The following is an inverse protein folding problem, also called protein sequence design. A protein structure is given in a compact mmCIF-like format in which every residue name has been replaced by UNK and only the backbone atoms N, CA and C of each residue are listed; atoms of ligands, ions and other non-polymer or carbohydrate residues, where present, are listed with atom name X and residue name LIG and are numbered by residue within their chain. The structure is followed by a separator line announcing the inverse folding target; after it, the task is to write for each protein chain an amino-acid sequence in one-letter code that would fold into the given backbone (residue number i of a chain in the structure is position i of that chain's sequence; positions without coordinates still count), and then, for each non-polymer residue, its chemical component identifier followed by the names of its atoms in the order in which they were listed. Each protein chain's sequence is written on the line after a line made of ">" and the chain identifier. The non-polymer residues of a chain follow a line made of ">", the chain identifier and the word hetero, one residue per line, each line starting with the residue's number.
data_IF_571729900676
#
_entry.id   IF_571729900676
#
_cell.length_a   1.000
_cell.length_b   1.000
_cell.length_c   1.000
_cell.angle_alpha   90.00
_cell.angle_beta   90.00
_cell.angle_gamma   90.00
#
_symmetry.space_group_name_H-M   'P 1'
#
loop_
_entity.id
_entity.type
_entity.pdbx_description
1 polymer ?
#
# COMPACT_ATOMS: atom_id res chain seq x y z
N UNK A 1 5.56 -25.72 -18.28
CA UNK A 1 6.72 -25.50 -17.27
C UNK A 1 5.94 -24.56 -16.77
N UNK A 2 5.87 -25.15 -15.04
CA UNK A 2 4.88 -24.72 -14.09
C UNK A 2 5.10 -23.27 -14.20
N UNK A 3 4.69 -22.22 -14.51
CA UNK A 3 4.24 -20.98 -14.23
C UNK A 3 3.09 -20.85 -12.95
N UNK A 4 3.57 -21.00 -11.95
CA UNK A 4 3.15 -20.77 -10.67
C UNK A 4 2.67 -19.41 -10.12
N UNK A 5 2.14 -18.58 -11.09
CA UNK A 5 2.04 -16.86 -11.52
C UNK A 5 1.33 -16.36 -10.91
N UNK A 6 1.33 -16.69 -9.23
CA UNK A 6 0.61 -15.70 -8.43
C UNK A 6 1.08 -14.63 -8.07
N UNK A 7 2.81 -14.34 -8.14
CA UNK A 7 3.40 -13.21 -7.92
C UNK A 7 3.62 -12.92 -9.16
N UNK A 8 3.40 -12.67 -10.37
CA UNK A 8 3.72 -12.24 -11.52
C UNK A 8 2.80 -10.73 -11.91
N UNK A 9 2.18 -10.33 -10.57
CA UNK A 9 0.96 -9.00 -10.60
C UNK A 9 1.15 -7.96 -9.93
N UNK A 10 2.32 -7.76 -9.07
CA UNK A 10 2.91 -6.55 -9.23
C UNK A 10 4.10 -6.49 -9.64
N UNK A 11 3.71 -5.52 -10.60
CA UNK A 11 4.45 -4.70 -11.49
C UNK A 11 5.42 -3.67 -10.98
N UNK A 12 6.92 -3.13 -10.93
CA UNK A 12 7.06 -1.98 -10.33
C UNK A 12 6.45 -0.60 -10.70
N UNK A 13 5.86 -0.74 -11.04
CA UNK A 13 4.86 0.37 -11.43
C UNK A 13 3.54 0.40 -10.90
N UNK A 14 2.78 -0.64 -9.97
CA UNK A 14 1.79 -0.48 -9.17
C UNK A 14 2.63 -0.23 -8.08
N UNK A 15 3.39 -0.66 -7.14
CA UNK A 15 4.40 -0.57 -6.47
C UNK A 15 4.92 1.43 -6.20
N UNK A 16 5.23 2.00 -7.60
CA UNK A 16 5.13 2.98 -7.86
C UNK A 16 3.81 4.08 -8.00
N UNK A 17 3.00 3.55 -8.13
CA UNK A 17 1.70 4.09 -8.07
C UNK A 17 1.17 4.20 -7.22
N UNK A 18 1.41 3.23 -6.48
CA UNK A 18 1.07 3.13 -5.04
C UNK A 18 1.58 4.26 -3.84
N UNK A 19 3.02 4.49 -4.10
CA UNK A 19 3.48 5.35 -3.57
C UNK A 19 3.85 7.35 -4.01
N UNK A 20 3.38 7.41 -5.38
CA UNK A 20 3.26 8.28 -5.80
C UNK A 20 1.75 9.22 -5.41
N UNK A 21 0.54 8.13 -5.05
CA UNK A 21 -0.39 8.40 -4.83
C UNK A 21 -0.44 9.20 -3.45
N UNK A 22 0.64 8.82 -3.06
CA UNK A 22 0.63 9.60 -1.06
C UNK A 22 -0.50 8.95 -0.19
N UNK A 23 -1.11 7.45 -0.48
CA UNK A 23 -1.99 6.72 0.58
C UNK A 23 -1.22 5.63 0.93
N UNK A 24 0.25 5.45 0.73
CA UNK A 24 1.02 4.71 1.67
C UNK A 24 2.22 5.68 2.09
N UNK A 25 2.53 4.83 3.39
CA UNK A 25 3.77 5.79 4.04
C UNK A 25 4.61 4.64 4.90
N UNK A 26 5.29 4.22 3.70
CA UNK A 26 6.89 3.31 4.22
C UNK A 26 7.33 3.25 5.42
N UNK A 27 7.41 4.44 6.18
CA UNK A 27 8.27 4.49 7.09
C UNK A 27 7.45 4.02 8.54
N UNK A 28 6.21 4.50 8.51
CA UNK A 28 5.06 4.32 9.24
C UNK A 28 4.53 2.42 9.39
N UNK A 29 4.47 2.26 8.11
CA UNK A 29 3.98 0.41 7.62
C UNK A 29 4.98 0.11 8.17
N UNK A 30 6.73 0.17 7.89
CA UNK A 30 7.53 -0.91 8.81
C UNK A 30 7.57 -0.28 10.34
N UNK A 31 7.06 0.77 10.94
CA UNK A 31 7.09 0.91 12.29
C UNK A 31 5.67 -0.32 13.08
N UNK A 32 4.55 -0.15 12.54
CA UNK A 32 3.56 -0.83 12.54
C UNK A 32 3.39 -2.08 12.16
N UNK A 33 4.03 -2.59 11.52
CA UNK A 33 4.15 -3.77 10.94
C UNK A 33 5.72 -4.10 10.72
N UNK A 34 6.36 -4.81 12.09
CA UNK A 34 7.87 -4.87 12.05
C UNK A 34 7.86 -6.74 11.56
N UNK A 35 7.11 -7.26 11.63
CA UNK A 35 7.16 -8.42 10.71
C UNK A 35 7.45 -7.92 9.32
N UNK A 36 6.96 -7.32 8.58
CA UNK A 36 7.43 -6.30 6.93
C UNK A 36 9.12 -6.03 7.23
N UNK A 37 9.36 -5.44 8.22
CA UNK A 37 10.52 -5.13 8.50
C UNK A 37 11.44 -6.37 9.04
N UNK A 38 11.59 -7.21 9.41
CA UNK A 38 11.88 -8.52 9.45
C UNK A 38 12.06 -9.00 8.25
N UNK A 39 11.16 -9.44 7.05
CA UNK A 39 11.11 -9.89 6.31
C UNK A 39 11.65 -9.58 4.78
N UNK A 40 12.10 -8.58 5.32
CA UNK A 40 13.09 -7.63 4.26
C UNK A 40 12.35 -7.51 2.94
N UNK A 41 11.30 -7.43 2.88
CA UNK A 41 10.50 -7.25 1.59
C UNK A 41 9.82 -5.99 1.59
N UNK A 42 10.45 -5.31 0.17
CA UNK A 42 9.62 -3.65 0.05
C UNK A 42 8.33 -3.70 0.63
N UNK A 43 7.96 -2.79 1.59
CA UNK A 43 6.97 -2.24 1.97
C UNK A 43 5.60 -2.22 1.25
N UNK A 44 5.88 -1.56 0.38
CA UNK A 44 4.66 -1.37 -0.39
C UNK A 44 4.38 -2.66 -1.01
N UNK A 45 5.69 -3.54 -1.77
CA UNK A 45 5.81 -4.73 -2.41
C UNK A 45 4.37 -6.18 -1.37
N UNK A 46 4.98 -5.63 -0.58
CA UNK A 46 4.50 -6.32 0.92
C UNK A 46 2.86 -6.27 1.29
N UNK A 47 2.13 -5.28 1.28
CA UNK A 47 0.97 -4.09 1.35
C UNK A 47 0.47 -5.05 -0.44
N UNK A 48 0.91 -4.77 -1.07
CA UNK A 48 0.19 -5.32 -2.71
C UNK A 48 -0.24 -6.51 -2.52
N UNK A 49 0.90 -7.65 -1.90
CA UNK A 49 0.86 -8.77 -2.02
C UNK A 49 -0.03 -9.53 -0.97
N UNK A 50 -0.10 -8.92 0.73
CA UNK A 50 -0.68 -9.63 1.32
C UNK A 50 -1.39 -8.77 2.53
N UNK A 51 -0.70 -7.15 2.06
CA UNK A 51 -0.64 -6.28 3.49
C UNK A 51 -2.55 -6.19 3.65
N UNK A 52 -2.93 -5.98 1.96
CA UNK A 52 -4.17 -5.82 1.45
C UNK A 52 -5.70 -6.92 2.08
N UNK A 53 -4.56 -7.90 1.24
CA UNK A 53 -5.18 -9.45 2.26
C UNK A 53 -6.22 -9.46 3.27
N UNK A 54 -4.52 -8.82 4.34
CA UNK A 54 -4.86 -8.78 5.75
C UNK A 54 -5.83 -7.69 6.22
N UNK A 55 -6.22 -6.94 5.41
CA UNK A 55 -7.00 -5.90 5.73
C UNK A 55 -6.05 -4.73 6.99
N UNK A 56 -4.43 -4.64 6.58
CA UNK A 56 -3.53 -3.79 6.96
C UNK A 56 -3.74 -2.56 6.70
N UNK A 57 -3.45 -1.44 7.12
CA UNK A 57 -3.71 0.08 6.62
C UNK A 57 -2.90 0.35 5.87
N UNK A 58 -1.85 0.80 4.90
CA UNK A 58 -1.09 1.77 3.85
C UNK A 58 -0.48 2.34 4.19
N UNK A 59 -1.16 3.52 5.80
CA UNK A 59 -0.72 4.85 6.14
C UNK A 59 -1.55 5.26 7.35
N UNK A 60 -0.92 5.82 8.08
CA UNK A 60 -1.46 6.45 9.08
C UNK A 60 -2.85 7.01 8.73
N UNK A 61 -2.64 7.62 7.72
CA UNK A 61 -3.84 8.43 7.48
C UNK A 61 -4.76 7.70 6.24
N UNK A 62 -4.41 6.60 6.01
CA UNK A 62 -5.56 6.22 4.58
C UNK A 62 -7.51 6.28 4.82
N UNK A 63 -7.65 6.92 6.18
CA UNK A 63 -9.33 7.33 6.10
C UNK A 63 -8.94 9.38 5.70
N UNK A 64 -8.45 9.91 5.54
CA UNK A 64 -8.81 10.74 4.90
C UNK A 64 -9.53 10.70 3.77
N UNK A 65 -10.78 11.24 3.80
CA UNK A 65 -12.05 11.49 2.57
C UNK A 65 -11.20 11.86 2.08
N UNK A 66 -11.31 12.22 0.52
CA UNK A 66 -11.51 13.00 -0.34
C UNK A 66 -11.72 14.03 -0.03
N UNK A 67 -11.27 15.12 0.63
CA UNK A 67 -12.25 16.38 1.08
C UNK A 67 -12.71 16.48 -0.61
N UNK A 68 -14.59 16.33 -0.13
CA UNK A 68 -14.85 16.79 -1.10
C UNK A 68 -14.98 18.10 -1.42
N UNK A 69 -14.21 18.87 -2.14
CA UNK A 69 -14.84 20.03 -2.82
C UNK A 69 -15.74 20.34 -3.03
N UNK A 70 -16.98 20.09 -2.83
CA UNK A 70 -18.57 20.62 -2.40
C UNK A 70 -18.23 21.60 -2.31
N UNK A 71 -17.55 23.19 -2.62
CA UNK A 71 -17.85 24.18 -1.71
C UNK A 71 -19.53 24.52 -2.38
N UNK A 72 -19.92 24.97 -0.84
CA UNK A 72 -21.25 25.29 -1.05
C UNK A 72 -22.23 26.29 -2.13
N UNK A 73 -22.54 25.82 -2.55
CA UNK A 73 -23.56 27.38 -3.18
C UNK A 73 -23.62 28.67 -2.61
N UNK A 74 -23.08 29.79 -3.15
CA UNK A 74 -23.65 30.69 -3.03
C UNK A 74 -23.90 31.22 -4.12
#
# INVERSE_FOLDING_TARGET
>A
MSDNLLLSRILDEDVAALKASGAFDEEWYVDEYPDVRQSGIEPARHYLWLGVRLGRKPSAQSAKPVRASTTPHV
#
